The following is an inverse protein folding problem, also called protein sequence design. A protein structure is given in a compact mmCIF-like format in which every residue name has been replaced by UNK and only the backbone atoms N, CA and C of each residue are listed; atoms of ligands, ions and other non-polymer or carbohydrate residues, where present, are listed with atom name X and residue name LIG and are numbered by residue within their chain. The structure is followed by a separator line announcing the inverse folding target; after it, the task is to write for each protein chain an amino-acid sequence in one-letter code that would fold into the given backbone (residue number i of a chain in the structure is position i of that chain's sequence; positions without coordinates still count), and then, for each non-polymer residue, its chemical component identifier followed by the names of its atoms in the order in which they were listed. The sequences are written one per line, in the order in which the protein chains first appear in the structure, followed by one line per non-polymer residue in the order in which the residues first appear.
data_IF_395438221230
#
_entry.id   IF_395438221230
#
_cell.length_a   1.000
_cell.length_b   1.000
_cell.length_c   1.000
_cell.angle_alpha   90.00
_cell.angle_beta   90.00
_cell.angle_gamma   90.00
#
_symmetry.space_group_name_H-M   'P 1'
#
loop_
_entity.id
_entity.type
_entity.pdbx_description
1 polymer ?
#
# COMPACT_ATOMS: atom_id res chain seq x y z
N UNK A 1 -28.39 -27.64 -46.61
CA UNK A 1 -28.24 -26.55 -46.17
C UNK A 1 -27.33 -26.85 -44.91
N UNK A 2 -26.25 -27.35 -43.97
CA UNK A 2 -25.69 -27.53 -43.15
C UNK A 2 -24.13 -26.63 -42.38
N UNK A 3 -24.01 -25.53 -43.64
CA UNK A 3 -22.78 -24.63 -43.66
C UNK A 3 -23.07 -23.06 -43.09
N UNK A 4 -24.06 -22.95 -42.55
CA UNK A 4 -24.50 -21.68 -41.81
C UNK A 4 -24.36 -21.66 -40.39
N UNK A 5 -24.72 -22.94 -39.79
CA UNK A 5 -24.52 -23.18 -38.51
C UNK A 5 -23.00 -23.12 -38.23
N UNK A 6 -22.25 -24.04 -38.24
CA UNK A 6 -20.61 -23.94 -37.72
C UNK A 6 -19.75 -22.22 -38.30
N UNK A 7 -20.24 -21.54 -39.46
CA UNK A 7 -20.19 -20.37 -39.71
C UNK A 7 -20.67 -19.12 -38.23
N UNK A 8 -21.39 -19.49 -38.10
CA UNK A 8 -22.65 -18.49 -36.96
C UNK A 8 -22.00 -18.97 -35.42
N UNK A 9 -21.53 -20.21 -34.98
CA UNK A 9 -20.61 -20.58 -34.31
C UNK A 9 -19.33 -19.91 -34.07
N UNK A 10 -18.72 -20.24 -35.15
CA UNK A 10 -17.18 -20.38 -35.21
C UNK A 10 -17.02 -18.45 -34.79
N UNK A 11 -17.99 -17.72 -35.37
CA UNK A 11 -18.35 -16.37 -35.15
C UNK A 11 -18.63 -16.07 -33.74
N UNK A 12 -19.32 -16.29 -33.18
CA UNK A 12 -19.66 -16.32 -31.76
C UNK A 12 -18.46 -16.88 -30.56
N UNK A 13 -18.19 -17.70 -31.14
CA UNK A 13 -16.22 -18.06 -29.83
C UNK A 13 -15.68 -17.00 -30.53
N UNK A 14 -15.72 -16.81 -31.72
CA UNK A 14 -14.60 -15.96 -31.92
C UNK A 14 -14.76 -13.87 -31.47
N UNK A 15 -16.26 -13.86 -31.33
CA UNK A 15 -16.93 -12.52 -30.65
C UNK A 15 -16.71 -12.78 -28.99
N UNK A 16 -16.91 -13.62 -28.32
CA UNK A 16 -16.72 -13.85 -26.97
C UNK A 16 -15.24 -13.69 -26.78
N UNK A 17 -14.11 -14.43 -27.42
CA UNK A 17 -12.95 -14.44 -27.32
C UNK A 17 -12.15 -12.85 -27.16
N UNK A 18 -13.02 -12.10 -27.98
CA UNK A 18 -12.25 -10.79 -28.65
C UNK A 18 -12.94 -10.09 -27.26
N UNK A 19 -13.94 -9.97 -26.87
CA UNK A 19 -14.73 -9.13 -25.76
C UNK A 19 -14.22 -10.01 -24.22
N UNK A 20 -13.93 -11.02 -24.43
CA UNK A 20 -12.70 -11.40 -23.12
C UNK A 20 -11.62 -10.76 -23.14
N UNK A 21 -11.10 -10.58 -23.92
CA UNK A 21 -9.29 -9.60 -24.39
C UNK A 21 -9.74 -8.23 -24.12
N UNK A 22 -10.73 -7.81 -25.06
CA UNK A 22 -10.88 -6.46 -24.50
C UNK A 22 -11.35 -5.79 -22.99
N UNK A 23 -11.84 -6.60 -22.21
CA UNK A 23 -12.50 -6.59 -20.93
C UNK A 23 -11.06 -6.73 -20.23
N UNK A 24 -10.13 -7.51 -20.14
CA UNK A 24 -8.95 -7.69 -19.72
C UNK A 24 -7.75 -6.92 -19.82
N UNK A 25 -7.80 -6.58 -21.02
CA UNK A 25 -7.22 -5.20 -21.33
C UNK A 25 -7.64 -3.65 -20.87
N UNK A 26 -9.28 -3.33 -20.63
CA UNK A 26 -9.29 -2.29 -19.62
C UNK A 26 -9.36 -2.77 -18.54
N UNK A 27 -9.20 -3.61 -18.07
CA UNK A 27 -9.11 -3.47 -16.55
C UNK A 27 -7.72 -3.85 -16.17
N UNK A 28 -7.13 -4.29 -16.88
CA UNK A 28 -5.19 -4.16 -16.92
C UNK A 28 -4.86 -2.27 -16.79
N UNK A 29 -5.61 -1.68 -17.73
CA UNK A 29 -5.21 -0.51 -17.85
C UNK A 29 -5.90 0.58 -16.41
N UNK A 30 -7.27 -0.45 -16.32
CA UNK A 30 -7.63 0.61 -15.07
C UNK A 30 -6.82 0.77 -14.19
N UNK A 31 -6.50 -0.85 -13.88
CA UNK A 31 -5.72 -1.35 -12.33
C UNK A 31 -3.79 -0.47 -13.05
N UNK A 32 -3.67 -0.36 -13.74
CA UNK A 32 -2.17 0.67 -13.86
C UNK A 32 -2.36 1.95 -13.38
N UNK A 33 -3.47 2.41 -13.92
CA UNK A 33 -3.38 3.86 -13.35
C UNK A 33 -3.63 3.79 -12.48
N UNK A 34 -4.78 3.44 -11.97
CA UNK A 34 -4.76 3.13 -9.94
C UNK A 34 -3.39 3.64 -9.60
N UNK A 35 -3.01 1.84 -9.85
CA UNK A 35 -1.39 1.68 -9.45
C UNK A 35 -0.15 2.52 -9.26
N UNK A 36 0.21 3.51 -10.34
CA UNK A 36 0.71 4.75 -10.49
C UNK A 36 -0.06 5.72 -9.99
N UNK A 37 -1.07 6.31 -9.74
CA UNK A 37 -1.74 7.05 -8.64
C UNK A 37 -1.74 6.62 -7.08
N UNK A 38 -1.44 5.66 -6.64
CA UNK A 38 -1.26 5.01 -5.07
C UNK A 38 0.36 5.60 -4.94
N UNK A 39 1.28 5.12 -6.27
CA UNK A 39 2.66 5.01 -5.69
C UNK A 39 2.81 6.61 -5.81
N UNK A 40 2.25 7.62 -6.20
CA UNK A 40 2.37 8.85 -6.24
C UNK A 40 1.94 9.20 -4.27
N UNK A 41 0.68 9.04 -4.52
CA UNK A 41 0.60 8.97 -3.07
C UNK A 41 0.95 8.29 -2.07
N UNK A 42 1.82 7.41 -1.91
CA UNK A 42 2.65 6.51 -1.45
C UNK A 42 4.19 7.65 -0.80
N UNK A 43 4.48 8.12 -2.44
CA UNK A 43 5.72 9.23 -2.42
C UNK A 43 5.38 10.14 -1.74
N UNK A 44 4.29 10.63 -2.00
CA UNK A 44 4.26 11.89 -1.15
C UNK A 44 4.17 12.01 0.65
N UNK A 45 3.30 10.79 0.56
CA UNK A 45 3.02 10.05 2.37
C UNK A 45 4.29 10.28 2.75
N UNK A 46 5.06 9.20 2.24
CA UNK A 46 6.92 9.20 2.60
C UNK A 46 7.25 10.33 2.95
N UNK A 47 7.37 11.73 1.93
CA UNK A 47 7.97 12.55 1.71
C UNK A 47 7.37 13.56 3.04
N UNK A 48 6.00 13.48 3.38
CA UNK A 48 5.78 13.96 4.57
C UNK A 48 6.20 13.34 6.01
N UNK A 49 6.17 11.96 6.05
CA UNK A 49 6.95 11.07 6.62
C UNK A 49 8.37 11.15 7.12
N UNK A 50 9.35 11.97 6.23
CA UNK A 50 10.57 11.97 6.33
C UNK A 50 11.19 13.34 6.63
N UNK A 51 10.64 13.99 6.70
CA UNK A 51 10.78 15.71 7.01
C UNK A 51 10.03 15.60 8.47
N UNK A 52 8.79 15.38 8.84
CA UNK A 52 7.95 14.94 10.61
C UNK A 52 8.36 13.88 10.91
N UNK A 53 9.45 13.65 11.56
CA UNK A 53 9.94 12.89 12.53
C UNK A 53 9.10 11.52 12.29
N UNK A 54 8.62 11.01 10.89
CA UNK A 54 7.37 9.75 10.64
C UNK A 54 5.92 10.28 11.77
N UNK A 55 5.64 11.47 11.60
CA UNK A 55 4.10 11.99 12.39
C UNK A 55 3.27 11.08 11.59
N UNK A 56 2.40 10.33 12.20
CA UNK A 56 1.06 9.50 11.51
C UNK A 56 0.29 10.82 10.81
N UNK A 57 -0.12 11.58 11.44
CA UNK A 57 -1.02 12.60 10.99
C UNK A 57 -0.89 13.00 9.80
N UNK A 58 0.55 13.47 9.70
CA UNK A 58 1.03 14.66 8.91
C UNK A 58 0.99 13.37 7.10
N UNK A 59 1.35 12.22 7.43
CA UNK A 59 2.03 10.90 6.70
C UNK A 59 -0.01 10.89 5.99
N UNK A 60 -1.13 10.88 6.70
CA UNK A 60 -2.08 10.06 6.26
C UNK A 60 -2.79 11.47 5.54
N UNK A 61 -2.48 12.81 6.29
CA UNK A 61 -2.91 13.67 5.14
C UNK A 61 -2.49 14.11 4.13
N UNK A 62 -0.99 13.86 3.88
CA UNK A 62 -0.54 13.86 2.61
C UNK A 62 -0.96 12.84 1.62
N UNK A 63 -1.03 11.42 2.51
CA UNK A 63 -1.56 10.30 1.51
C UNK A 63 -3.10 10.73 1.15
N UNK A 64 -3.84 11.07 1.61
CA UNK A 64 -5.46 11.14 1.63
C UNK A 64 -5.31 12.56 0.78
N UNK A 65 -4.74 13.28 0.61
CA UNK A 65 -4.20 14.66 0.07
C UNK A 65 -4.35 14.41 -1.88
N UNK A 66 -3.07 13.50 -1.72
CA UNK A 66 -2.77 13.08 -2.97
C UNK A 66 -3.73 11.69 -3.58
N UNK A 67 -4.10 11.46 -3.10
CA UNK A 67 -5.38 10.35 -2.97
C UNK A 67 -6.48 10.93 -3.97
N UNK A 68 -6.95 12.40 -3.57
CA UNK A 68 -8.16 12.82 -3.77
C UNK A 68 -8.44 12.60 -6.04
N UNK A 69 -7.41 12.53 -6.45
CA UNK A 69 -8.06 12.15 -8.00
C UNK A 69 -8.57 10.92 -8.21
N UNK A 70 -8.31 9.80 -7.10
CA UNK A 70 -8.87 8.87 -7.02
C UNK A 70 -10.35 8.48 -5.95
N UNK A 71 -10.30 9.67 -5.16
CA UNK A 71 -11.71 8.99 -4.81
C UNK A 71 -12.63 10.02 -4.88
N UNK A 72 -12.99 8.92 -5.77
CA UNK A 72 -15.07 8.25 -6.00
C UNK A 72 -15.45 8.20 -4.83
N UNK A 73 -15.99 9.14 -3.77
CA UNK A 73 -16.29 9.26 -2.20
C UNK A 73 -16.84 7.31 -2.03
N UNK A 74 -18.12 7.37 -3.66
CA UNK A 74 -18.63 6.31 -3.40
C UNK A 74 -17.93 4.75 -3.38
N UNK A 75 -16.48 4.34 -3.67
CA UNK A 75 -16.03 3.74 -4.00
C UNK A 75 -15.64 3.20 -2.43
N UNK A 76 -14.81 4.32 -1.57
CA UNK A 76 -14.58 4.02 -0.09
C UNK A 76 -15.27 4.21 0.49
N UNK A 77 -17.16 4.41 0.37
CA UNK A 77 -18.18 3.98 0.91
C UNK A 77 -18.26 2.35 0.78
N UNK A 78 -18.41 2.04 -0.52
CA UNK A 78 -18.73 0.97 -0.80
C UNK A 78 -17.64 0.11 -0.15
N UNK A 79 -16.69 0.08 -0.04
CA UNK A 79 -15.58 -0.68 0.75
C UNK A 79 -16.18 -0.89 2.07
N UNK A 80 -16.30 0.34 3.01
CA UNK A 80 -16.52 0.38 4.56
C UNK A 80 -18.04 -0.23 4.43
N UNK A 81 -18.83 -0.51 3.75
CA UNK A 81 -19.96 -0.75 3.46
C UNK A 81 -19.89 -2.34 3.42
N UNK A 82 -18.53 -2.73 3.25
CA UNK A 82 -18.12 -4.43 2.87
C UNK A 82 -17.79 -4.74 4.21
N UNK A 83 -17.55 -4.19 5.48
CA UNK A 83 -16.63 -4.22 6.46
C UNK A 83 -14.92 -4.01 6.06
N UNK A 84 -14.54 -4.01 4.80
CA UNK A 84 -13.52 -3.57 4.53
C UNK A 84 -12.75 -2.35 5.01
N UNK A 85 -11.46 -2.08 5.22
CA UNK A 85 -10.86 -0.58 5.26
C UNK A 85 -10.18 -0.30 3.78
N UNK A 86 -10.45 0.48 3.42
CA UNK A 86 -9.89 1.44 2.37
C UNK A 86 -8.73 0.76 1.99
N UNK A 87 -7.77 1.58 2.97
CA UNK A 87 -6.44 1.69 2.81
C UNK A 87 -5.92 1.14 4.14
N UNK A 88 -4.18 1.08 4.10
CA UNK A 88 -4.04 0.60 5.17
C UNK A 88 -2.50 1.14 4.65
N UNK A 89 -1.50 2.32 5.86
CA UNK A 89 -0.19 2.57 5.75
C UNK A 89 0.67 1.49 6.34
N UNK A 90 1.48 1.35 6.37
CA UNK A 90 2.32 0.54 7.78
C UNK A 90 3.86 1.01 7.49
N UNK A 91 3.95 1.55 8.47
CA UNK A 91 5.78 1.79 8.87
C UNK A 91 6.74 0.36 8.86
N UNK A 92 6.83 0.32 8.22
CA UNK A 92 7.95 -1.06 7.99
C UNK A 92 9.64 -0.77 8.87
N UNK A 93 9.82 0.16 8.64
CA UNK A 93 11.43 0.81 8.66
C UNK A 93 10.99 2.18 9.52
N UNK A 94 11.62 2.88 10.44
CA UNK A 94 12.08 1.94 11.50
C UNK A 94 11.53 1.50 12.20
N UNK A 95 11.82 0.29 12.62
CA UNK A 95 11.16 -0.60 13.83
C UNK A 95 11.38 -1.17 14.88
N UNK A 96 11.30 -1.21 15.72
CA UNK A 96 11.67 -1.62 16.97
C UNK A 96 12.82 -2.44 17.19
N UNK A 97 13.35 -2.95 16.23
CA UNK A 97 14.61 -3.24 16.64
C UNK A 97 15.83 -2.20 16.00
N UNK A 98 15.24 -1.48 15.67
CA UNK A 98 15.97 -0.10 15.16
C UNK A 98 15.83 1.02 16.50
N UNK A 99 14.82 1.38 16.99
CA UNK A 99 14.59 2.03 18.25
C UNK A 99 15.29 1.65 19.20
N UNK A 100 15.79 0.20 19.48
CA UNK A 100 16.16 -0.46 20.51
C UNK A 100 17.86 -0.12 20.63
N UNK A 101 18.44 -0.21 19.32
CA UNK A 101 19.51 0.22 18.94
C UNK A 101 20.19 0.74 19.12
N UNK A 102 19.50 2.67 18.31
CA UNK A 102 19.58 3.33 17.75
C UNK A 102 18.78 4.91 18.11
N UNK A 103 18.16 4.44 19.01
CA UNK A 103 16.97 5.22 19.85
C UNK A 103 17.59 6.00 20.79
N UNK A 104 17.31 7.41 21.35
CA UNK A 104 17.92 7.95 22.13
C UNK A 104 16.61 9.25 21.92
N UNK A 105 16.40 9.87 23.55
CA UNK A 105 15.71 11.23 23.91
C UNK A 105 16.36 11.96 23.61
N UNK A 106 16.14 13.05 22.13
CA UNK A 106 16.77 14.17 21.17
C UNK A 106 15.88 15.34 22.04
N UNK A 107 16.73 16.51 22.43
CA UNK A 107 15.75 17.93 22.45
C UNK A 107 14.70 18.09 21.65
N UNK A 108 13.52 18.73 21.87
CA UNK A 108 12.38 18.89 21.45
C UNK A 108 11.56 18.02 20.50
N UNK A 109 11.90 16.47 21.09
CA UNK A 109 11.18 15.48 20.78
C UNK A 109 10.22 14.95 21.79
N UNK A 110 9.30 14.69 21.18
CA UNK A 110 8.41 14.00 22.39
C UNK A 110 8.34 12.91 23.08
N UNK A 111 9.37 12.30 22.37
CA UNK A 111 9.29 10.33 22.22
C UNK A 111 11.16 10.35 21.86
N UNK A 112 11.21 8.63 21.99
CA UNK A 112 12.54 8.02 21.62
C UNK A 112 12.75 8.15 19.90
N UNK A 113 13.72 9.14 19.85
CA UNK A 113 13.97 9.17 18.15
C UNK A 113 15.04 8.54 18.20
N UNK A 114 15.74 8.53 16.39
CA UNK A 114 16.69 7.94 16.26
C UNK A 114 17.66 9.48 15.63
N UNK A 115 18.95 9.54 16.26
CA UNK A 115 19.50 10.76 15.68
C UNK A 115 20.29 10.65 14.14
N UNK A 116 19.73 11.41 13.00
CA UNK A 116 19.71 11.42 11.93
C UNK A 116 21.17 11.93 11.16
N UNK A 117 21.59 12.82 12.10
CA UNK A 117 22.75 13.44 12.09
C UNK A 117 23.89 12.83 12.29
N UNK A 118 25.37 12.97 11.28
CA UNK A 118 26.41 12.48 11.91
C UNK A 118 26.92 11.09 11.65
N UNK A 119 25.97 10.27 10.64
CA UNK A 119 25.43 8.99 10.55
C UNK A 119 26.54 8.07 10.16
N UNK A 120 27.70 8.67 9.09
CA UNK A 120 29.10 8.14 9.11
C UNK A 120 30.06 7.63 10.53
N UNK A 121 29.95 8.52 11.19
CA UNK A 121 30.42 9.11 12.54
C UNK A 121 30.11 7.76 13.64
N UNK A 122 28.52 7.61 13.53
CA UNK A 122 27.22 6.58 14.47
C UNK A 122 27.77 5.34 13.97
N UNK A 123 27.92 5.18 12.61
CA UNK A 123 28.22 3.70 12.34
C UNK A 123 29.62 3.45 12.33
N UNK A 124 30.53 4.29 12.70
CA UNK A 124 32.13 4.25 12.83
C UNK A 124 32.21 3.60 14.61
N UNK A 125 31.18 4.52 15.34
CA UNK A 125 31.39 4.23 16.68
C UNK A 125 30.51 2.80 17.01
N UNK A 126 29.60 2.39 16.42
CA UNK A 126 28.68 1.83 16.67
C UNK A 126 28.21 0.32 15.40
N UNK A 127 29.19 -0.52 15.02
CA UNK A 127 28.89 -0.80 13.54
C UNK A 127 28.61 -2.11 13.79
N UNK A 128 27.89 -2.62 12.91
CA UNK A 128 26.76 -3.72 12.43
C UNK A 128 25.10 -3.52 12.53
N UNK A 129 24.09 -4.38 12.29
CA UNK A 129 22.78 -4.85 12.11
C UNK A 129 22.27 -4.42 13.01
N UNK A 130 21.07 -3.87 13.19
CA UNK A 130 20.49 -3.12 11.84
C UNK A 130 21.86 -1.56 11.77
N UNK A 131 22.00 -1.00 11.05
CA UNK A 131 23.26 0.19 10.48
C UNK A 131 22.04 1.44 10.96
N UNK A 132 22.81 2.29 11.22
CA UNK A 132 22.41 3.94 11.46
C UNK A 132 21.78 4.24 10.04
N UNK A 133 22.40 4.21 8.67
CA UNK A 133 21.65 4.45 7.56
C UNK A 133 20.33 3.64 7.69
N UNK A 134 20.26 1.97 7.56
CA UNK A 134 19.11 1.12 7.30
C UNK A 134 18.14 1.92 8.44
N UNK A 135 18.16 2.48 9.56
CA UNK A 135 17.72 3.26 10.24
C UNK A 135 16.98 4.45 10.53
N UNK A 136 17.83 5.01 9.05
CA UNK A 136 17.17 6.61 9.00
C UNK A 136 16.24 6.27 7.81
N UNK A 137 16.05 4.89 7.50
CA UNK A 137 15.41 4.99 5.91
C UNK A 137 14.00 4.56 6.42
N UNK A 138 13.80 5.40 5.69
CA UNK A 138 11.72 5.18 5.86
C UNK A 138 11.39 4.39 4.77
N UNK A 139 10.48 2.80 5.43
CA UNK A 139 10.01 2.07 4.44
C UNK A 139 9.10 2.11 5.03
N UNK A 140 7.90 2.19 3.94
CA UNK A 140 6.61 1.86 3.76
C UNK A 140 5.77 1.44 3.15
N UNK A 141 5.22 0.64 3.48
CA UNK A 141 3.75 -0.28 2.72
C UNK A 141 1.75 0.17 3.07
N UNK A 142 1.60 -0.13 1.92
CA UNK A 142 0.37 0.46 1.93
C UNK A 142 -0.13 -0.81 1.36
N UNK A 143 -1.36 -0.95 1.53
CA UNK A 143 -2.12 -1.99 1.17
C UNK A 143 -3.81 -1.33 1.16
N UNK A 144 -3.97 -1.45 -0.27
CA UNK A 144 -5.24 -0.66 -0.89
C UNK A 144 -6.26 -1.27 -1.42
N UNK A 145 -7.59 -1.46 -1.07
CA UNK A 145 -8.56 -2.27 -1.54
C UNK A 145 -9.14 -1.21 -2.39
N UNK A 146 -9.09 -1.94 -3.85
CA UNK A 146 -9.47 -2.00 -5.68
C UNK A 146 -10.43 -2.13 -5.90
N UNK A 147 -11.61 -1.42 -5.99
CA UNK A 147 -13.07 -2.28 -6.92
C UNK A 147 -12.64 -2.71 -8.58
N UNK A 148 -12.38 -3.82 -8.79
CA UNK A 148 -12.54 -4.25 -9.96
C UNK A 148 -12.65 -3.12 -11.04
N UNK A 149 -13.29 -3.34 -12.03
CA UNK A 149 -14.17 -2.23 -13.37
C UNK A 149 -14.81 -2.90 -13.56
N UNK A 150 -14.81 -4.51 -13.84
CA UNK A 150 -15.93 -5.46 -14.31
C UNK A 150 -16.63 -6.20 -13.08
N UNK A 151 -17.33 -6.76 -13.35
CA UNK A 151 -18.44 -7.92 -12.37
C UNK A 151 -17.73 -9.26 -12.46
N UNK A 152 -17.03 -9.45 -13.52
CA UNK A 152 -16.64 -10.58 -13.99
C UNK A 152 -15.30 -11.10 -13.24
N UNK A 153 -14.32 -10.11 -13.45
CA UNK A 153 -13.14 -10.07 -12.36
C UNK A 153 -13.48 -9.87 -10.70
N UNK A 154 -14.51 -9.34 -10.79
CA UNK A 154 -15.45 -9.27 -8.82
C UNK A 154 -15.76 -10.46 -8.56
N UNK A 155 -15.98 -11.41 -9.26
CA UNK A 155 -16.81 -12.84 -9.05
C UNK A 155 -15.58 -13.49 -9.07
N UNK A 156 -14.30 -13.37 -9.87
CA UNK A 156 -13.30 -14.64 -9.65
C UNK A 156 -12.10 -14.13 -8.76
N UNK A 157 -12.29 -13.51 -7.94
CA UNK A 157 -11.67 -13.14 -7.01
C UNK A 157 -11.53 -13.33 -5.82
N UNK A 158 -12.77 -14.34 -5.70
CA UNK A 158 -13.16 -14.85 -4.03
C UNK A 158 -12.09 -16.21 -4.32
N UNK A 159 -12.39 -16.96 -5.18
CA UNK A 159 -11.32 -17.83 -5.51
C UNK A 159 -9.63 -17.88 -5.38
N UNK A 160 -9.29 -17.28 -5.81
CA UNK A 160 -7.79 -16.26 -5.29
C UNK A 160 -7.78 -16.38 -3.86
N UNK A 161 -8.54 -15.88 -2.92
CA UNK A 161 -8.36 -15.52 -1.75
C UNK A 161 -7.58 -16.48 -0.89
N UNK A 162 -7.93 -18.19 -1.34
CA UNK A 162 -6.96 -18.71 -0.12
C UNK A 162 -5.03 -18.90 -0.73
N UNK A 163 -5.03 -18.39 -1.97
CA UNK A 163 -3.47 -17.81 -2.28
C UNK A 163 -3.13 -17.22 -1.63
N UNK A 164 -3.43 -15.94 -0.52
CA UNK A 164 -2.98 -15.14 -0.06
C UNK A 164 -2.27 -15.46 0.85
N UNK A 165 -1.09 -14.89 1.43
CA UNK A 165 -0.39 -14.54 2.26
C UNK A 165 -0.98 -14.20 3.41
N UNK A 166 -1.76 -13.19 3.75
CA UNK A 166 -2.13 -12.46 4.82
C UNK A 166 -3.50 -12.32 4.69
N UNK A 167 -4.11 -12.16 5.80
CA UNK A 167 -5.09 -12.00 6.11
C UNK A 167 -5.79 -10.75 5.86
N UNK A 168 -5.51 -9.62 5.61
CA UNK A 168 -5.88 -8.41 4.75
C UNK A 168 -6.21 -8.36 3.25
N UNK A 169 -4.80 -9.36 2.94
CA UNK A 169 -5.80 -9.52 1.18
C UNK A 169 -6.30 -10.84 1.15
N UNK A 170 -6.67 -11.84 2.15
CA UNK A 170 -7.50 -12.46 1.54
C UNK A 170 -8.82 -11.73 2.40
N UNK A 171 -9.36 -11.25 3.35
CA UNK A 171 -10.25 -10.79 3.68
C UNK A 171 -10.73 -9.73 2.04
N UNK A 172 -10.18 -9.11 1.67
CA UNK A 172 -10.18 -7.60 0.62
C UNK A 172 -10.51 -9.16 -0.52
N UNK A 173 -9.57 -9.83 -0.73
CA UNK A 173 -9.99 -10.76 -2.09
C UNK A 173 -11.24 -11.75 -1.95
N UNK A 174 -11.92 -12.14 -0.40
CA UNK A 174 -12.48 -13.11 -0.56
C UNK A 174 -14.39 -11.75 -0.63
N UNK A 175 -13.39 -10.95 -0.26
CA UNK A 175 -15.05 -9.74 -0.66
C UNK A 175 -15.30 -9.53 -2.52
N UNK A 176 -14.62 -9.92 -2.83
CA UNK A 176 -14.38 -9.88 -4.66
C UNK A 176 -13.63 -8.56 -4.84
N UNK A 177 -12.82 -7.78 -4.00
CA UNK A 177 -11.79 -6.82 -4.20
C UNK A 177 -10.45 -6.86 -4.67
N UNK A 178 -9.91 -6.00 -5.10
CA UNK A 178 -8.29 -6.40 -5.91
C UNK A 178 -7.55 -5.87 -4.35
N UNK A 179 -6.75 -6.55 -3.69
CA UNK A 179 -5.56 -6.55 -2.92
C UNK A 179 -4.56 -5.86 -3.64
N UNK A 180 -4.08 -3.93 -3.94
CA UNK A 180 -3.09 -3.39 -4.09
C UNK A 180 -1.88 -3.49 -3.18
N UNK A 181 -0.81 -4.12 -3.38
CA UNK A 181 0.15 -3.62 -2.09
C UNK A 181 0.99 -3.15 -3.04
N UNK A 182 1.74 -2.08 -2.49
CA UNK A 182 3.18 -0.96 -2.99
C UNK A 182 4.11 -1.42 -1.83
N UNK A 183 5.42 -0.84 -1.69
CA UNK A 183 6.34 -0.73 -0.83
C UNK A 183 7.28 0.54 -1.44
N UNK A 184 7.06 1.16 -0.65
CA UNK A 184 8.07 2.25 -0.96
C UNK A 184 9.60 2.32 0.03
N UNK A 185 10.80 3.21 -0.24
CA UNK A 185 11.91 3.42 0.95
C UNK A 185 12.61 4.39 0.37
N UNK A 186 12.33 5.19 1.61
CA UNK A 186 12.65 6.69 1.61
C UNK A 186 14.14 7.17 2.41
N UNK A 187 14.96 7.95 2.33
CA UNK A 187 15.99 8.47 3.28
C UNK A 187 15.16 9.67 4.33
N UNK A 188 15.29 9.27 5.43
CA UNK A 188 14.90 10.52 6.38
C UNK A 188 15.69 11.67 6.17
N UNK A 189 14.88 12.95 6.31
CA UNK A 189 15.37 14.32 6.57
C UNK A 189 15.15 14.84 7.90
N UNK A 190 14.70 14.29 8.97
CA UNK A 190 14.35 14.56 10.33
C UNK A 190 14.75 13.01 11.03
N UNK A 191 14.66 13.40 12.45
CA UNK A 191 15.16 12.63 13.51
C UNK A 191 13.71 11.57 13.40
N UNK A 192 13.85 10.42 12.81
CA UNK A 192 12.36 9.52 12.93
C UNK A 192 11.88 9.08 14.68
N UNK A 193 11.03 9.64 14.82
CA UNK A 193 10.37 9.40 16.03
C UNK A 193 9.60 8.44 16.59
N UNK A 194 9.03 7.61 17.88
CA UNK A 194 8.12 6.52 17.90
C UNK A 194 7.46 7.04 18.33
N UNK A 195 6.50 7.48 17.40
CA UNK A 195 4.95 7.76 17.60
C UNK A 195 4.11 6.55 18.12
N UNK A 196 2.90 6.83 18.95
CA UNK A 196 1.70 6.00 19.30
C UNK A 196 0.89 5.53 17.75
N UNK A 197 0.43 4.38 18.10
CA UNK A 197 -0.13 3.76 16.77
C UNK A 197 -1.22 5.27 16.28
N UNK A 198 -1.52 5.70 15.02
CA UNK A 198 -2.87 6.24 14.64
C UNK A 198 -3.65 5.14 13.52
N UNK A 199 -5.08 5.55 14.02
CA UNK A 199 -6.04 4.24 12.59
C UNK A 199 -5.39 4.51 11.58
N UNK A 200 -5.44 4.01 10.80
CA UNK A 200 -4.95 3.49 9.36
C UNK A 200 -3.46 3.60 9.12
N UNK A 201 -2.59 4.30 9.90
CA UNK A 201 -1.20 4.10 9.98
C UNK A 201 -0.63 3.17 11.20
N UNK A 202 -0.27 2.62 10.84
CA UNK A 202 0.32 1.38 11.66
C UNK A 202 1.62 1.66 12.10
N UNK A 203 2.06 2.15 12.85
CA UNK A 203 3.82 2.73 12.83
C UNK A 203 4.16 0.77 13.11
N UNK A 204 4.28 0.06 13.49
CA UNK A 204 4.04 -1.78 13.61
C UNK A 204 3.90 -1.93 12.75
N UNK A 205 4.00 -3.04 11.96
CA UNK A 205 4.01 -4.16 11.24
C UNK A 205 3.06 -5.66 12.20
N UNK A 206 1.73 -5.04 12.32
CA UNK A 206 0.87 -6.27 12.31
C UNK A 206 0.10 -6.93 11.37
N UNK A 207 0.50 -8.26 11.43
CA UNK A 207 -0.31 -8.65 10.65
C UNK A 207 -1.88 -8.60 10.42
N UNK A 208 -2.99 -8.50 9.75
CA UNK A 208 -3.92 -8.38 9.83
C UNK A 208 -4.69 -9.17 10.40
N UNK A 209 -5.18 -9.22 12.01
CA UNK A 209 -5.53 -10.35 12.86
C UNK A 209 -5.54 -9.51 14.30
#
# INVERSE_FOLDING_TARGET
MRWGGQAAVEFTVALLALLLAACALYETMQWQRQRQLLHLALIEAARAGSVSHVHPQHMRAAFEAALAPLQHQSRHAAARAEGLIPWRLEVLQPSEAHYRRHGQHLPGLPELAINNDYQAEQDALRPGLPSIQQTNTLRLRLTYASAPATTLLAALLPYLAPLAGDACRRAILAAGWLAIRLELAMEMHSHPTRWPELAQVHTRSRPCG
#
